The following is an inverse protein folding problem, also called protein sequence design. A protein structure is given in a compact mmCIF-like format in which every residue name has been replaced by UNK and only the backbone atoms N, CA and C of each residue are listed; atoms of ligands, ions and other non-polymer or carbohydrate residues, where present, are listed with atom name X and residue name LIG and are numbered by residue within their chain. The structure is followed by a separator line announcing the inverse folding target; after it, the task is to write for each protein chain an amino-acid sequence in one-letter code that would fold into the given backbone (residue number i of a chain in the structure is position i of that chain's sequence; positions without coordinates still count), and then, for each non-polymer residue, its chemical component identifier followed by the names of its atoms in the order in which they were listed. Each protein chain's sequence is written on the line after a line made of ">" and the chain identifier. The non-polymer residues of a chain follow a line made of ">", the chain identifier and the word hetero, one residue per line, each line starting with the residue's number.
data_IF_838875449526
#
_entry.id   IF_838875449526
#
_cell.length_a   1.000
_cell.length_b   1.000
_cell.length_c   1.000
_cell.angle_alpha   90.00
_cell.angle_beta   90.00
_cell.angle_gamma   90.00
#
_symmetry.space_group_name_H-M   'P 1'
#
loop_
_entity.id
_entity.type
_entity.pdbx_description
1 polymer ?
#
# COMPACT_ATOMS: atom_id res chain seq x y z
N UNK A 1 -57.68 -3.60 -44.90
CA UNK A 1 -57.38 -5.02 -44.73
C UNK A 1 -56.04 -4.91 -44.56
N UNK A 2 -55.44 -5.08 -43.37
CA UNK A 2 -54.46 -4.77 -43.18
C UNK A 2 -53.12 -5.77 -43.46
N UNK A 3 -52.06 -4.78 -44.89
CA UNK A 3 -51.26 -5.57 -44.94
C UNK A 3 -50.17 -5.56 -43.79
N UNK A 4 -50.02 -6.31 -43.81
CA UNK A 4 -49.18 -7.18 -42.65
C UNK A 4 -47.64 -6.90 -43.26
N UNK A 5 -46.63 -6.26 -42.57
CA UNK A 5 -45.10 -5.76 -43.02
C UNK A 5 -44.67 -7.15 -42.12
N UNK A 6 -44.73 -8.11 -43.29
CA UNK A 6 -43.49 -9.31 -42.75
C UNK A 6 -42.25 -8.25 -43.42
N UNK A 7 -41.88 -7.44 -42.25
CA UNK A 7 -40.45 -7.39 -42.54
C UNK A 7 -39.55 -8.21 -42.53
N UNK A 8 -38.16 -8.59 -43.33
CA UNK A 8 -37.57 -9.41 -43.68
C UNK A 8 -36.46 -9.96 -42.38
N UNK A 9 -36.89 -10.65 -42.06
CA UNK A 9 -35.92 -11.21 -40.19
C UNK A 9 -35.08 -11.50 -40.78
N UNK A 10 -34.23 -12.00 -42.10
CA UNK A 10 -33.00 -11.77 -42.76
C UNK A 10 -32.11 -10.61 -42.40
N UNK A 11 -32.72 -9.62 -42.98
CA UNK A 11 -32.54 -8.35 -42.89
C UNK A 11 -32.36 -8.14 -41.35
N UNK A 12 -32.93 -7.97 -40.64
CA UNK A 12 -32.92 -7.66 -39.19
C UNK A 12 -31.79 -8.58 -38.24
N UNK A 13 -31.62 -9.58 -39.06
CA UNK A 13 -30.69 -10.10 -37.92
C UNK A 13 -29.06 -10.16 -38.88
N UNK A 14 -28.82 -9.65 -39.22
CA UNK A 14 -27.76 -8.98 -40.65
C UNK A 14 -27.65 -7.68 -39.85
N UNK A 15 -28.14 -6.88 -39.48
CA UNK A 15 -27.91 -5.86 -39.08
C UNK A 15 -27.68 -5.71 -37.27
N UNK A 16 -28.42 -6.57 -36.96
CA UNK A 16 -28.31 -7.04 -35.26
C UNK A 16 -26.73 -7.54 -35.70
N UNK A 17 -26.18 -8.24 -36.06
CA UNK A 17 -24.97 -8.69 -36.16
C UNK A 17 -23.90 -7.92 -36.09
N UNK A 18 -23.93 -6.86 -37.07
CA UNK A 18 -22.96 -5.88 -37.80
C UNK A 18 -23.13 -4.99 -36.41
N UNK A 19 -24.15 -5.09 -35.45
CA UNK A 19 -24.09 -3.58 -34.35
C UNK A 19 -23.42 -4.71 -33.20
N UNK A 20 -23.41 -5.73 -32.96
CA UNK A 20 -22.85 -6.59 -32.12
C UNK A 20 -20.89 -6.84 -32.37
N UNK A 21 -20.75 -6.77 -33.45
CA UNK A 21 -19.31 -6.76 -34.21
C UNK A 21 -19.04 -5.42 -33.54
N UNK A 22 -19.56 -3.88 -34.12
CA UNK A 22 -19.37 -2.52 -33.91
C UNK A 22 -19.08 -2.57 -32.50
N UNK A 23 -20.17 -2.73 -31.83
CA UNK A 23 -20.18 -2.49 -30.17
C UNK A 23 -18.39 -3.25 -29.57
N UNK A 24 -18.50 -4.35 -29.80
CA UNK A 24 -17.08 -5.50 -29.79
C UNK A 24 -16.02 -4.86 -29.94
N UNK A 25 -15.75 -4.40 -31.33
CA UNK A 25 -14.66 -3.47 -31.25
C UNK A 25 -14.39 -2.38 -30.50
N UNK A 26 -15.13 -1.43 -30.19
CA UNK A 26 -15.48 -0.24 -29.21
C UNK A 26 -14.85 -0.51 -27.69
N UNK A 27 -15.17 -1.98 -27.17
CA UNK A 27 -15.26 -2.11 -25.86
C UNK A 27 -14.01 -2.63 -26.06
N UNK A 28 -13.03 -3.35 -26.85
CA UNK A 28 -12.01 -3.60 -26.69
C UNK A 28 -10.80 -2.53 -26.84
N UNK A 29 -11.10 -1.56 -27.55
CA UNK A 29 -9.94 0.17 -27.61
C UNK A 29 -9.76 0.40 -26.47
N UNK A 30 -10.67 0.35 -25.50
CA UNK A 30 -11.16 1.41 -23.99
C UNK A 30 -10.01 0.35 -23.32
N UNK A 31 -10.16 -0.83 -23.09
CA UNK A 31 -9.43 -1.40 -22.20
C UNK A 31 -8.08 -1.37 -22.59
N UNK A 32 -7.42 -1.55 -24.06
CA UNK A 32 -6.44 -1.10 -24.10
C UNK A 32 -5.97 -0.07 -23.33
N UNK A 33 -6.19 0.85 -23.95
CA UNK A 33 -6.05 2.61 -23.56
C UNK A 33 -6.14 2.32 -21.61
N UNK A 34 -7.10 2.04 -21.30
CA UNK A 34 -6.89 2.61 -19.36
C UNK A 34 -6.00 1.86 -19.24
N UNK A 35 -5.61 0.43 -19.85
CA UNK A 35 -3.92 -0.61 -18.98
C UNK A 35 -2.74 0.39 -20.08
N UNK A 36 -2.61 1.19 -20.60
CA UNK A 36 -1.88 1.86 -21.04
C UNK A 36 -1.55 3.28 -20.82
N UNK A 37 -2.06 3.50 -19.89
CA UNK A 37 -2.35 4.77 -19.18
C UNK A 37 -1.92 4.32 -17.66
N UNK A 38 -2.82 3.10 -17.22
CA UNK A 38 -1.89 2.71 -15.48
C UNK A 38 -0.43 2.74 -16.09
N UNK A 39 0.18 1.36 -16.94
CA UNK A 39 1.23 1.29 -17.35
C UNK A 39 2.38 2.25 -17.78
N UNK A 40 1.88 3.23 -18.07
CA UNK A 40 3.21 4.95 -17.83
C UNK A 40 2.95 5.33 -16.58
N UNK A 41 1.72 5.41 -15.56
CA UNK A 41 1.72 6.67 -14.35
C UNK A 41 2.71 5.59 -13.46
N UNK A 42 2.23 3.90 -13.52
CA UNK A 42 3.42 3.32 -12.43
C UNK A 42 4.82 3.50 -12.88
N UNK A 43 4.94 3.39 -14.62
CA UNK A 43 6.48 3.27 -15.02
C UNK A 43 6.94 4.58 -14.53
N UNK A 44 6.11 6.09 -14.21
CA UNK A 44 7.04 7.64 -13.60
C UNK A 44 6.84 7.34 -12.17
N UNK A 45 6.15 6.29 -11.71
CA UNK A 45 5.84 6.28 -10.08
C UNK A 45 7.04 5.25 -9.51
N UNK A 46 7.54 4.64 -10.37
CA UNK A 46 8.62 3.37 -9.82
C UNK A 46 10.06 4.31 -10.39
N UNK A 47 9.76 5.34 -11.93
CA UNK A 47 11.52 5.92 -11.66
C UNK A 47 11.58 7.26 -11.00
N UNK A 48 10.31 7.75 -10.21
CA UNK A 48 10.35 8.72 -8.86
C UNK A 48 10.86 8.38 -7.67
N UNK A 49 10.12 7.03 -7.21
CA UNK A 49 10.86 6.51 -5.93
C UNK A 49 12.53 5.87 -6.22
N UNK A 50 12.83 4.86 -7.44
CA UNK A 50 13.77 4.70 -7.08
C UNK A 50 15.03 5.22 -7.07
N UNK A 51 15.06 6.93 -7.91
CA UNK A 51 15.45 7.96 -6.93
C UNK A 51 15.81 7.85 -5.84
N UNK A 52 14.94 7.56 -5.28
CA UNK A 52 14.92 8.23 -3.55
C UNK A 52 15.47 6.62 -2.37
N UNK A 53 15.06 5.31 -3.16
CA UNK A 53 14.99 4.20 -2.45
C UNK A 53 14.73 3.09 -3.57
N UNK A 54 15.93 2.15 -3.29
CA UNK A 54 15.69 0.88 -4.10
C UNK A 54 14.89 -0.17 -3.40
N UNK A 55 13.75 0.14 -2.27
CA UNK A 55 12.23 -0.13 -2.34
C UNK A 55 11.53 0.67 -2.61
N UNK A 56 9.95 -0.07 -2.38
CA UNK A 56 8.93 0.25 -2.68
C UNK A 56 7.81 -0.24 -1.29
N UNK A 57 7.20 0.77 -0.70
CA UNK A 57 6.16 0.15 0.25
C UNK A 57 4.44 0.19 -0.08
N UNK A 58 4.07 -1.29 -0.12
CA UNK A 58 2.47 -1.11 -0.36
C UNK A 58 2.09 -0.82 0.76
N UNK A 59 2.52 -1.24 1.76
CA UNK A 59 1.29 -1.22 2.54
C UNK A 59 1.93 -1.74 4.21
N UNK A 60 1.54 -1.11 5.15
CA UNK A 60 1.85 -0.48 6.43
C UNK A 60 0.92 -0.80 7.16
N UNK A 61 0.35 -2.01 8.37
CA UNK A 61 -1.07 -2.37 8.85
C UNK A 61 -0.33 -2.58 10.39
N UNK A 62 -1.16 -2.19 11.32
CA UNK A 62 -1.55 -3.14 12.16
C UNK A 62 -1.97 -4.05 12.58
N UNK A 63 -1.76 -5.02 13.15
CA UNK A 63 -2.30 -5.75 13.64
C UNK A 63 -2.96 -6.12 15.39
N UNK A 64 -3.78 -5.14 15.73
CA UNK A 64 -4.42 -5.55 17.14
C UNK A 64 -4.50 -6.80 17.66
N UNK A 65 -3.75 -6.96 19.11
CA UNK A 65 -4.52 -7.64 19.71
C UNK A 65 -5.34 -8.52 19.93
N UNK A 66 -5.67 -9.41 20.70
CA UNK A 66 -7.29 -9.75 21.36
C UNK A 66 -6.85 -9.96 22.53
N UNK A 67 -5.92 -9.78 23.40
CA UNK A 67 -5.46 -9.46 24.49
C UNK A 67 -3.78 -8.86 24.37
N UNK A 68 -3.88 -7.93 25.68
CA UNK A 68 -2.54 -7.18 26.15
C UNK A 68 -1.45 -7.84 25.89
N UNK A 69 -1.64 -8.92 26.65
CA UNK A 69 -0.29 -9.99 26.59
C UNK A 69 0.20 -10.48 25.45
N UNK A 70 -0.48 -10.61 24.47
CA UNK A 70 -0.26 -10.99 22.74
C UNK A 70 0.93 -10.15 22.14
N UNK A 71 0.44 -8.87 22.50
CA UNK A 71 0.82 -7.42 21.94
C UNK A 71 0.31 -6.90 20.44
N UNK A 72 0.64 -5.87 20.25
CA UNK A 72 0.42 -5.25 18.49
C UNK A 72 1.32 -6.01 17.79
N UNK A 73 0.88 -6.41 16.43
CA UNK A 73 1.56 -6.93 15.74
C UNK A 73 1.97 -6.07 14.59
N UNK A 74 2.80 -5.80 13.22
CA UNK A 74 3.15 -5.06 12.33
C UNK A 74 3.56 -5.69 11.40
N UNK A 75 2.61 -5.29 10.37
CA UNK A 75 3.21 -5.83 8.84
C UNK A 75 3.35 -5.02 7.80
N UNK A 76 4.37 -5.00 7.47
CA UNK A 76 5.27 -4.46 6.04
C UNK A 76 5.19 -4.95 5.00
N UNK A 77 4.37 -4.77 4.26
CA UNK A 77 4.47 -5.17 2.49
C UNK A 77 5.31 -3.99 1.78
N UNK A 78 5.89 -4.39 1.20
CA UNK A 78 7.60 -3.83 0.33
C UNK A 78 7.70 -4.66 -0.87
N UNK A 79 8.59 -3.90 -1.54
CA UNK A 79 8.93 -4.01 -3.00
C UNK A 79 10.64 -4.10 -2.98
N UNK A 80 11.54 -4.91 -3.47
CA UNK A 80 12.61 -4.18 -3.88
C UNK A 80 12.67 -4.06 -5.29
N UNK A 81 12.81 -2.66 -5.59
CA UNK A 81 12.50 -2.08 -6.98
C UNK A 81 13.74 -1.66 -7.64
N UNK A 82 14.87 -2.12 -7.13
CA UNK A 82 16.17 -1.95 -7.49
C UNK A 82 16.32 -3.24 -8.40
N UNK A 83 17.72 -3.00 -9.47
CA UNK A 83 18.20 -4.00 -10.01
C UNK A 83 19.28 -5.47 -9.12
N UNK A 84 19.48 -5.25 -8.34
CA UNK A 84 20.37 -5.53 -7.14
C UNK A 84 19.45 -6.24 -5.50
N UNK A 85 20.09 -6.98 -5.40
CA UNK A 85 19.60 -8.06 -4.55
C UNK A 85 19.80 -7.68 -3.01
N UNK A 86 19.32 -7.20 -1.69
CA UNK A 86 19.14 -6.40 -0.57
C UNK A 86 19.27 -7.07 0.31
N UNK A 87 20.04 -7.41 1.31
CA UNK A 87 20.24 -7.90 2.73
C UNK A 87 19.57 -7.34 3.95
N UNK A 88 19.20 -6.45 3.86
CA UNK A 88 18.06 -6.27 5.23
C UNK A 88 18.10 -5.03 4.75
N UNK A 89 16.31 -5.26 5.40
CA UNK A 89 15.88 -3.67 5.57
C UNK A 89 15.31 -3.34 7.17
N UNK A 90 15.17 -2.41 7.49
CA UNK A 90 14.89 -1.97 8.58
C UNK A 90 13.86 -0.40 8.22
N UNK A 91 13.21 -0.93 9.03
CA UNK A 91 11.93 -0.34 9.68
C UNK A 91 12.07 0.34 10.98
N UNK A 92 12.58 1.51 11.46
CA UNK A 92 12.54 2.30 12.60
C UNK A 92 10.57 2.93 12.63
N UNK A 93 10.24 1.74 13.77
CA UNK A 93 8.78 2.40 13.48
C UNK A 93 8.41 3.37 15.17
N UNK A 94 7.15 3.80 15.11
CA UNK A 94 6.68 4.87 16.22
C UNK A 94 4.90 4.49 16.67
N UNK A 95 4.66 4.08 17.65
CA UNK A 95 3.38 3.66 17.55
C UNK A 95 2.16 4.60 18.15
N UNK A 96 1.05 4.97 17.54
CA UNK A 96 -0.01 5.76 18.43
C UNK A 96 -1.22 5.05 18.45
N UNK A 97 -1.78 5.94 19.25
CA UNK A 97 -3.36 5.75 20.02
C UNK A 97 -4.02 6.40 19.18
N UNK A 98 -5.76 5.89 18.88
CA UNK A 98 -6.69 6.81 18.44
C UNK A 98 -6.64 8.46 18.40
N UNK A 99 -6.41 9.03 19.81
CA UNK A 99 -5.86 10.23 20.18
C UNK A 99 -4.69 11.49 19.25
N UNK A 100 -3.86 9.61 19.00
CA UNK A 100 -2.75 10.23 18.12
C UNK A 100 -1.65 10.74 18.48
N UNK A 101 -1.52 10.24 20.30
CA UNK A 101 -0.49 10.16 21.91
C UNK A 101 0.26 8.94 21.22
N UNK A 102 1.48 9.83 21.44
CA UNK A 102 2.37 8.39 21.47
C UNK A 102 2.78 6.81 22.52
N UNK A 103 3.04 5.66 22.08
CA UNK A 103 2.44 5.13 23.04
C UNK A 103 3.70 4.37 23.01
N UNK A 104 4.70 3.67 24.49
CA UNK A 104 5.24 3.02 25.20
C UNK A 104 4.79 2.15 25.17
N UNK A 105 6.05 0.77 24.72
CA UNK A 105 5.34 -0.92 25.47
C UNK A 105 5.46 -0.81 26.87
N UNK A 106 4.75 -1.48 27.32
CA UNK A 106 4.28 -1.70 28.66
C UNK A 106 5.76 -2.39 28.74
N UNK A 107 6.87 -3.50 28.41
CA UNK A 107 7.41 -4.15 28.37
C UNK A 107 8.98 -3.84 28.80
N UNK A 108 9.10 -2.94 27.76
CA UNK A 108 10.43 -2.39 27.67
C UNK A 108 10.44 -1.18 27.84
N UNK A 109 9.19 -0.15 27.77
CA UNK A 109 9.22 1.23 27.98
C UNK A 109 9.74 2.06 26.77
N UNK A 110 9.92 1.34 25.53
CA UNK A 110 10.29 2.20 24.23
C UNK A 110 8.81 2.68 23.41
N UNK A 111 9.36 3.55 23.13
CA UNK A 111 8.17 4.74 22.09
C UNK A 111 8.84 4.36 20.33
N UNK A 112 9.86 3.44 20.44
CA UNK A 112 10.13 3.46 18.64
C UNK A 112 11.10 2.12 18.99
N UNK A 113 10.69 1.16 18.12
CA UNK A 113 11.18 0.27 17.25
C UNK A 113 11.64 -0.18 16.50
N UNK A 114 12.73 -1.39 16.26
CA UNK A 114 13.35 -1.50 14.92
C UNK A 114 12.37 -2.67 14.55
N UNK A 115 11.99 -3.00 13.63
CA UNK A 115 11.71 -4.35 13.14
C UNK A 115 12.97 -5.07 11.56
N UNK A 116 13.13 -5.62 11.43
CA UNK A 116 14.24 -6.17 10.39
C UNK A 116 13.66 -7.04 9.79
N UNK A 117 13.95 -6.70 8.46
CA UNK A 117 13.32 -8.36 7.24
C UNK A 117 14.98 -9.07 6.54
N UNK A 118 15.19 -10.07 6.85
CA UNK A 118 16.27 -10.48 6.45
C UNK A 118 16.04 -10.72 5.22
N UNK A 119 17.41 -11.19 4.00
CA UNK A 119 17.50 -11.11 2.79
C UNK A 119 17.84 -12.80 2.63
N UNK A 120 17.79 -12.76 1.54
CA UNK A 120 17.75 -12.33 0.35
C UNK A 120 16.55 -11.50 -0.23
N UNK A 121 16.57 -10.61 -0.07
CA UNK A 121 15.37 -9.63 -0.69
C UNK A 121 15.76 -9.33 -2.22
N UNK A 122 14.86 -9.93 -2.94
CA UNK A 122 15.46 -9.93 -4.69
C UNK A 122 14.79 -9.09 -5.05
N UNK A 123 15.28 -8.83 -5.99
CA UNK A 123 14.44 -7.51 -7.26
C UNK A 123 13.22 -8.15 -7.88
N UNK A 124 12.26 -7.43 -8.22
CA UNK A 124 11.41 -7.94 -8.69
C UNK A 124 11.25 -8.13 -9.68
N UNK A 125 12.22 -8.19 -10.42
CA UNK A 125 12.77 -8.47 -12.32
C UNK A 125 12.51 -7.01 -12.94
N UNK A 126 12.76 -6.88 -14.58
CA UNK A 126 12.90 -5.83 -15.24
C UNK A 126 11.94 -4.99 -14.81
N UNK A 127 12.09 -3.78 -15.19
CA UNK A 127 10.65 -2.78 -14.49
C UNK A 127 9.84 -2.79 -15.49
N UNK A 128 9.17 -3.44 -16.46
CA UNK A 128 8.13 -4.07 -17.08
C UNK A 128 7.22 -4.94 -16.06
N UNK A 129 8.22 -5.89 -15.93
CA UNK A 129 7.62 -7.04 -14.87
C UNK A 129 7.32 -6.22 -13.33
N UNK A 130 7.79 -5.38 -13.01
CA UNK A 130 7.68 -4.07 -11.37
C UNK A 130 6.13 -3.52 -11.94
N UNK A 131 6.05 -3.24 -12.98
CA UNK A 131 5.34 -2.04 -13.66
C UNK A 131 3.59 -2.91 -13.31
N UNK A 132 4.07 -4.31 -13.81
CA UNK A 132 2.71 -5.02 -13.89
C UNK A 132 2.25 -5.27 -12.39
N UNK A 133 3.10 -5.67 -11.18
CA UNK A 133 2.95 -6.12 -10.04
C UNK A 133 2.49 -5.18 -9.25
N UNK A 134 3.00 -4.20 -9.25
CA UNK A 134 2.91 -3.17 -8.80
C UNK A 134 1.43 -2.74 -8.83
N UNK A 135 1.06 -2.71 -9.55
CA UNK A 135 -0.84 -2.60 -10.09
C UNK A 135 -2.04 -3.21 -9.96
N UNK A 136 -1.40 -4.70 -10.61
CA UNK A 136 -2.12 -5.77 -10.79
C UNK A 136 -2.82 -6.41 -9.08
N UNK A 137 -1.71 -6.00 -7.55
CA UNK A 137 -2.57 -6.64 -6.78
C UNK A 137 -1.89 -8.12 -6.27
N UNK A 138 -0.86 -8.72 -6.80
CA UNK A 138 -0.28 -9.72 -6.79
C UNK A 138 -0.08 -9.75 -4.95
N UNK A 139 -0.87 -10.80 -4.70
CA UNK A 139 -1.19 -10.87 -2.94
C UNK A 139 -0.17 -11.16 -2.48
N UNK A 140 1.19 -11.73 -3.21
CA UNK A 140 2.45 -12.40 -2.61
C UNK A 140 3.07 -11.44 -3.04
N UNK A 141 2.91 -10.33 -2.12
CA UNK A 141 4.47 -9.03 -2.29
C UNK A 141 5.49 -9.75 -0.86
N UNK A 142 6.07 -10.29 -1.34
CA UNK A 142 7.02 -10.01 0.27
C UNK A 142 7.55 -9.24 1.37
N UNK A 143 7.72 -9.35 2.34
CA UNK A 143 7.32 -8.56 3.40
C UNK A 143 7.39 -8.90 4.53
N UNK A 144 7.96 -8.41 6.12
CA UNK A 144 8.04 -9.05 7.14
C UNK A 144 6.63 -8.40 7.79
N UNK A 145 6.21 -9.88 8.56
CA UNK A 145 5.05 -9.58 9.50
C UNK A 145 5.74 -9.93 11.10
N UNK A 146 5.78 -8.74 11.91
CA UNK A 146 6.61 -9.03 12.96
C UNK A 146 5.41 -9.08 14.26
N UNK A 147 5.20 -10.45 15.00
CA UNK A 147 3.88 -9.95 16.14
C UNK A 147 4.59 -9.41 17.13
N UNK A 148 3.83 -9.26 18.01
CA UNK A 148 3.95 -8.75 19.58
C UNK A 148 4.84 -7.55 19.50
N UNK A 149 5.32 -6.56 18.31
CA UNK A 149 6.04 -5.74 18.62
C UNK A 149 5.75 -4.68 19.82
N UNK A 150 4.72 -4.44 20.07
CA UNK A 150 4.15 -3.55 21.13
C UNK A 150 3.29 -4.13 22.12
N UNK A 151 3.50 -4.35 23.40
CA UNK A 151 3.05 -4.69 24.08
C UNK A 151 2.02 -3.82 24.86
N UNK A 152 1.23 -3.36 24.01
CA UNK A 152 -0.06 -2.68 24.22
C UNK A 152 -1.14 -2.45 23.46
N UNK A 153 -2.20 -2.53 23.54
CA UNK A 153 -4.12 -2.60 22.80
C UNK A 153 -4.22 -1.59 22.61
N UNK A 154 -4.25 -0.43 23.44
CA UNK A 154 -4.18 1.16 22.16
C UNK A 154 -3.73 1.30 21.36
N UNK A 155 -2.43 0.56 20.84
CA UNK A 155 -1.59 0.78 19.98
C UNK A 155 -2.84 0.70 18.22
N UNK A 156 -3.56 1.87 17.86
CA UNK A 156 -3.92 1.86 16.70
C UNK A 156 -3.14 2.15 15.41
N UNK A 157 -2.25 3.01 15.31
CA UNK A 157 -1.51 3.59 14.37
C UNK A 157 -0.07 3.33 14.72
N UNK A 158 1.13 3.36 13.52
CA UNK A 158 2.42 2.79 13.47
C UNK A 158 2.61 4.31 12.32
N UNK A 159 3.86 4.67 12.88
CA UNK A 159 4.75 5.50 11.43
C UNK A 159 5.85 4.96 11.69
N UNK A 160 6.12 5.33 10.14
CA UNK A 160 8.06 4.65 9.85
C UNK A 160 8.40 5.85 10.13
N UNK A 161 9.45 6.09 11.14
CA UNK A 161 10.79 7.20 11.25
C UNK A 161 11.63 7.16 10.48
N UNK A 162 12.52 5.69 10.33
CA UNK A 162 13.54 5.39 9.57
C UNK A 162 13.46 4.02 8.34
N UNK A 163 13.77 4.60 7.53
CA UNK A 163 14.05 3.19 6.80
C UNK A 163 15.82 3.03 6.53
N UNK A 164 16.48 1.90 6.97
CA UNK A 164 17.33 1.36 6.45
C UNK A 164 17.85 0.22 6.23
N UNK A 165 18.31 0.36 4.42
CA UNK A 165 18.52 -0.60 3.42
C UNK A 165 20.04 -0.98 3.41
N UNK A 166 20.49 -1.98 3.49
CA UNK A 166 21.55 -2.63 3.48
C UNK A 166 21.62 -3.36 1.93
N UNK A 167 22.83 -3.13 1.47
CA UNK A 167 23.35 -4.42 -0.13
C UNK A 167 24.42 -5.14 0.33
N UNK A 168 24.10 -5.96 -0.68
CA UNK A 168 25.37 -7.71 -0.78
C UNK A 168 27.08 -7.04 -0.40
N UNK A 169 27.17 -5.67 -0.78
CA UNK A 169 28.39 -4.99 -0.73
C UNK A 169 28.77 -4.56 0.74
N UNK A 170 27.38 -4.42 1.35
CA UNK A 170 27.30 -3.47 2.87
C UNK A 170 26.90 -1.90 3.06
N UNK A 171 27.10 -1.45 1.63
CA UNK A 171 26.46 -0.39 1.15
C UNK A 171 24.82 0.10 2.12
N UNK A 172 24.89 1.12 2.66
CA UNK A 172 23.36 1.41 3.75
C UNK A 172 23.32 2.80 2.87
N UNK A 173 21.89 2.61 2.51
CA UNK A 173 20.91 3.44 2.04
C UNK A 173 20.29 3.68 3.43
N UNK A 174 20.32 5.40 4.29
CA UNK A 174 19.14 5.64 5.10
C UNK A 174 18.04 6.86 4.63
N UNK A 175 17.17 6.54 4.57
CA UNK A 175 15.82 7.42 4.58
C UNK A 175 15.46 8.00 5.75
N UNK A 176 15.50 9.28 6.65
CA UNK A 176 15.18 9.87 7.57
C UNK A 176 13.57 10.85 7.22
N UNK A 177 14.19 11.64 6.14
CA UNK A 177 13.19 13.04 5.97
C UNK A 177 11.68 11.83 5.75
N UNK A 178 10.65 12.51 6.10
CA UNK A 178 9.32 12.46 6.20
C UNK A 178 8.26 12.22 4.75
N UNK A 179 9.31 13.00 4.03
CA UNK A 179 8.50 13.57 2.30
C UNK A 179 8.83 12.83 1.63
N UNK A 180 10.03 12.24 1.74
CA UNK A 180 11.29 11.30 1.53
C UNK A 180 10.26 9.93 1.54
N UNK A 181 10.31 9.19 3.12
CA UNK A 181 9.45 8.18 3.27
C UNK A 181 7.89 8.34 2.43
N UNK A 182 7.18 9.09 2.60
CA UNK A 182 6.06 9.73 2.23
C UNK A 182 6.16 9.31 0.74
N UNK A 183 7.07 9.38 -0.11
CA UNK A 183 7.29 9.10 -1.60
C UNK A 183 7.17 7.75 -1.88
N UNK A 184 7.74 6.93 -0.54
CA UNK A 184 8.16 5.65 -1.40
C UNK A 184 6.91 4.72 -1.16
N UNK A 185 6.18 5.31 -0.74
CA UNK A 185 4.59 4.49 -0.06
C UNK A 185 3.90 4.80 -1.51
N UNK A 186 2.90 3.80 -1.73
CA UNK A 186 1.98 3.30 -3.15
C UNK A 186 1.11 4.92 -2.91
N UNK A 187 0.88 5.54 -3.78
CA UNK A 187 -0.29 6.22 -4.18
C UNK A 187 -1.97 5.17 -3.40
N UNK A 188 -2.34 5.39 -2.39
CA UNK A 188 -3.80 4.62 -1.99
C UNK A 188 -3.28 3.22 -1.08
N UNK A 189 -1.85 3.23 -0.43
CA UNK A 189 -1.58 2.80 0.67
C UNK A 189 -2.72 2.80 1.53
N UNK A 190 -4.07 2.87 1.94
CA UNK A 190 -5.01 2.51 3.01
C UNK A 190 -4.62 1.12 4.19
N UNK A 191 -4.50 1.87 5.21
CA UNK A 191 -4.22 0.90 6.06
C UNK A 191 -5.63 0.54 6.82
N UNK A 192 -5.25 -0.95 6.79
CA UNK A 192 -6.58 -2.34 6.75
C UNK A 192 -6.16 -2.20 8.41
N UNK A 193 -7.13 -1.78 9.25
CA UNK A 193 -6.80 -2.49 11.03
C UNK A 193 -7.49 -3.87 10.78
N UNK A 194 -6.74 -4.76 10.64
CA UNK A 194 -7.95 -6.13 10.25
C UNK A 194 -8.43 -6.46 11.83
N UNK A 195 -9.27 -6.18 12.33
CA UNK A 195 -10.07 -7.10 13.41
C UNK A 195 -10.65 -8.42 12.70
N UNK A 196 -10.24 -9.28 13.36
CA UNK A 196 -10.15 -10.66 13.42
C UNK A 196 -11.79 -10.92 13.87
N UNK A 197 -12.57 -10.66 12.39
CA UNK A 197 -13.95 -11.35 12.76
C UNK A 197 -14.57 -11.23 11.07
N UNK A 198 -14.18 -12.63 10.30
CA UNK A 198 -14.66 -12.45 9.02
C UNK A 198 -16.53 -12.64 9.07
N UNK A 199 -16.58 -12.81 10.27
CA UNK A 199 -18.39 -12.39 9.92
C UNK A 199 -19.24 -11.53 10.43
N UNK A 200 -18.39 -10.67 10.58
CA UNK A 200 -19.30 -8.83 11.04
C UNK A 200 -18.74 -7.87 10.20
N UNK A 201 -18.51 -7.84 8.69
CA UNK A 201 -18.65 -6.60 7.76
C UNK A 201 -19.99 -6.11 7.74
N UNK A 202 -19.67 -4.77 9.15
CA UNK A 202 -20.32 -3.57 8.93
C UNK A 202 -19.54 -2.34 9.93
N UNK A 203 -18.52 -2.16 9.32
CA UNK A 203 -18.15 -0.95 9.33
C UNK A 203 -16.60 -1.04 9.35
N UNK A 204 -15.92 -0.64 7.83
CA UNK A 204 -14.58 -0.72 7.48
C UNK A 204 -13.96 0.93 7.57
N UNK A 205 -13.36 1.60 8.99
CA UNK A 205 -13.14 2.34 9.08
C UNK A 205 -11.52 2.18 8.50
N UNK A 206 -11.72 2.24 6.99
CA UNK A 206 -10.06 2.94 6.38
C UNK A 206 -9.02 3.99 7.10
N UNK A 207 -8.18 3.91 7.58
CA UNK A 207 -7.36 4.70 8.18
C UNK A 207 -6.24 5.32 7.19
N UNK A 208 -6.34 6.02 6.64
CA UNK A 208 -5.41 6.73 5.76
C UNK A 208 -3.96 6.93 6.08
N UNK A 209 -3.01 6.72 5.59
CA UNK A 209 -1.54 7.12 6.53
C UNK A 209 -1.94 8.77 6.67
N UNK A 210 -2.48 9.60 5.99
CA UNK A 210 -3.04 10.54 6.56
C UNK A 210 -3.69 11.50 7.77
N UNK A 211 -4.65 9.80 7.69
CA UNK A 211 -5.62 9.83 9.14
C UNK A 211 -4.58 9.86 10.51
N UNK A 212 -3.33 9.33 10.26
CA UNK A 212 -2.17 9.03 11.47
C UNK A 212 -1.35 10.58 11.43
N UNK A 213 -1.52 11.18 10.45
CA UNK A 213 -0.39 11.85 10.28
C UNK A 213 -1.10 13.43 9.98
N UNK A 214 -0.11 14.74 10.47
CA UNK A 214 0.38 15.66 10.73
C UNK A 214 -0.82 17.12 10.92
N UNK A 215 -1.53 17.05 10.28
CA UNK A 215 -2.74 18.50 9.74
C UNK A 215 -3.46 18.65 10.37
N UNK A 216 -3.76 17.21 11.60
CA UNK A 216 -4.73 17.68 12.40
C UNK A 216 -3.90 17.77 13.94
N UNK A 217 -2.39 17.74 13.95
CA UNK A 217 -1.66 17.91 15.37
C UNK A 217 -0.84 19.35 15.07
N UNK A 218 -0.63 19.72 13.78
CA UNK A 218 0.06 20.88 14.06
C UNK A 218 -0.92 22.20 14.12
N UNK A 219 -2.17 22.32 14.01
CA UNK A 219 -3.19 22.81 14.30
C UNK A 219 -3.37 22.68 16.30
N UNK A 220 -3.08 21.75 17.11
CA UNK A 220 -3.28 21.39 17.80
C UNK A 220 -2.16 22.17 18.27
N UNK A 221 -1.19 21.58 18.26
CA UNK A 221 0.46 22.46 18.94
C UNK A 221 0.48 24.13 18.79
N UNK A 222 -0.01 24.72 17.65
CA UNK A 222 -0.08 26.14 17.59
C UNK A 222 -1.00 26.79 18.56
N UNK A 223 -2.26 26.17 19.17
CA UNK A 223 -2.62 26.78 20.32
C UNK A 223 -2.32 26.88 21.45
N UNK A 224 -1.55 25.67 21.68
CA UNK A 224 -0.64 25.54 22.88
C UNK A 224 0.67 26.66 23.68
N UNK A 225 0.70 27.61 22.54
CA UNK A 225 1.71 28.25 22.25
C UNK A 225 1.25 30.17 22.80
N UNK A 226 0.04 29.81 22.70
CA UNK A 226 -0.72 31.26 23.02
C UNK A 226 -1.44 31.54 24.21
N UNK A 227 -0.76 30.94 25.26
CA UNK A 227 -1.12 31.15 26.90
C UNK A 227 -0.13 30.75 27.79
#
# INVERSE_FOLDING_TARGET
>A
MIKSREVNLKEKLIWMSGLLLLVSCSFNENIQSDKLLKLKEAKEIVASVSKISPIYIKHLNVISPDHPADGTGVVVRYQNISNETLTYVDFEIQPYDSMGKIQESAIDNKSAKIVRDDGPIKPMGNIADVTKKVYFFEINVPGGNWNSVWFKKEVVCIVIKKVTIEKLDGLKIIIEDPEKIKKIFSKGSHHYINKHDQSFFRTNQLYNVNDCTYENQLSANNDQVKN
#
